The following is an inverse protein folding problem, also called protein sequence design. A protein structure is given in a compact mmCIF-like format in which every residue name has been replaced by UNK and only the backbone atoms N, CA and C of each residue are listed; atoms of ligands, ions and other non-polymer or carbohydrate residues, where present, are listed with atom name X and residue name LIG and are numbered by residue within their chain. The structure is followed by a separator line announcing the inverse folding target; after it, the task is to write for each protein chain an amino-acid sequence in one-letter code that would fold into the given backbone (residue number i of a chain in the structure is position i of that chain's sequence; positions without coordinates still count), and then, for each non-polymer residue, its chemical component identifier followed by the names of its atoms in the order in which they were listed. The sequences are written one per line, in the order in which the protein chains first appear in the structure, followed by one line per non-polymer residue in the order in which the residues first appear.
data_IF_908085818374
#
_entry.id   IF_908085818374
#
_cell.length_a   1.000
_cell.length_b   1.000
_cell.length_c   1.000
_cell.angle_alpha   90.00
_cell.angle_beta   90.00
_cell.angle_gamma   90.00
#
_symmetry.space_group_name_H-M   'P 1'
#
loop_
_entity.id
_entity.type
_entity.pdbx_description
1 polymer ?
#
# COMPACT_ATOMS: atom_id res chain seq x y z
N UNK A 1 21.71 -1.91 -17.65
CA UNK A 1 20.87 -1.32 -17.19
C UNK A 1 20.44 -0.01 -16.59
N UNK A 2 19.74 1.08 -17.74
CA UNK A 2 19.64 2.54 -16.60
C UNK A 2 18.78 2.35 -15.23
N UNK A 3 19.33 2.79 -14.57
CA UNK A 3 18.77 2.93 -13.07
C UNK A 3 17.93 3.86 -13.00
N UNK A 4 16.39 3.47 -13.23
CA UNK A 4 14.85 3.90 -13.51
C UNK A 4 15.51 4.73 -11.87
N UNK A 5 15.26 6.03 -12.35
CA UNK A 5 15.50 7.68 -11.27
C UNK A 5 13.85 7.29 -10.61
N UNK A 6 13.48 6.84 -9.57
CA UNK A 6 12.64 6.88 -8.96
C UNK A 6 12.61 8.46 -8.45
N UNK A 7 11.86 9.23 -9.24
CA UNK A 7 11.28 10.29 -8.31
C UNK A 7 10.73 10.87 -7.24
N UNK A 8 11.05 11.57 -6.27
CA UNK A 8 10.20 11.92 -4.77
C UNK A 8 10.48 13.69 -4.42
N UNK A 9 9.21 13.68 -4.21
CA UNK A 9 8.36 14.91 -3.44
C UNK A 9 9.19 14.83 -1.87
N UNK A 10 9.12 16.27 -1.53
CA UNK A 10 9.40 17.23 -0.41
C UNK A 10 8.45 17.77 0.14
N UNK A 11 7.82 17.10 1.37
CA UNK A 11 6.79 18.04 2.00
C UNK A 11 7.02 18.03 3.73
N UNK A 12 7.24 19.15 4.08
CA UNK A 12 7.46 19.27 5.78
C UNK A 12 8.29 18.92 6.76
N UNK A 13 9.89 18.44 5.21
CA UNK A 13 11.07 17.94 5.52
C UNK A 13 10.85 16.50 5.58
N UNK A 14 9.90 15.72 5.25
CA UNK A 14 9.83 14.38 4.70
C UNK A 14 9.33 14.45 3.67
N UNK A 15 10.44 12.95 2.82
CA UNK A 15 10.27 12.57 1.49
C UNK A 15 9.18 11.68 0.91
N UNK A 16 8.49 11.93 0.13
CA UNK A 16 7.51 10.89 -0.28
C UNK A 16 7.55 10.38 -1.66
N UNK A 17 7.43 9.46 -2.28
CA UNK A 17 7.65 8.61 -3.57
C UNK A 17 6.84 9.13 -4.65
N UNK A 18 7.00 10.24 -5.52
CA UNK A 18 5.91 11.07 -6.54
C UNK A 18 5.42 9.84 -7.44
N UNK A 19 5.65 8.41 -7.33
CA UNK A 19 4.76 7.44 -8.05
C UNK A 19 3.38 7.72 -7.78
N UNK A 20 3.31 7.62 -6.19
CA UNK A 20 1.50 7.34 -5.67
C UNK A 20 1.49 8.85 -4.93
N UNK A 21 2.39 10.16 -4.50
CA UNK A 21 2.12 11.03 -4.45
C UNK A 21 2.40 12.61 -4.50
N UNK A 22 1.71 13.58 -4.75
CA UNK A 22 1.95 14.84 -5.29
C UNK A 22 1.56 15.72 -4.03
N UNK A 23 2.39 16.87 -4.59
CA UNK A 23 2.25 18.21 -2.91
C UNK A 23 0.91 18.34 -2.86
N UNK A 24 -0.01 18.45 -3.83
CA UNK A 24 -1.59 18.62 -3.55
C UNK A 24 -1.67 17.83 -2.69
N UNK A 25 -1.70 16.28 -3.16
CA UNK A 25 -2.54 15.17 -2.26
C UNK A 25 -1.72 15.19 -0.96
N UNK A 26 -0.47 15.46 -0.48
CA UNK A 26 0.11 15.33 0.70
C UNK A 26 -0.63 16.75 1.50
N UNK A 27 -0.57 17.92 0.69
CA UNK A 27 -1.17 19.06 1.50
C UNK A 27 -2.58 19.01 1.82
N UNK A 28 -3.29 18.40 0.95
CA UNK A 28 -5.33 18.10 1.30
C UNK A 28 -4.83 17.58 2.32
N UNK A 29 -4.30 16.44 2.55
CA UNK A 29 -4.03 14.88 3.40
C UNK A 29 -3.68 16.06 4.72
N UNK A 30 -3.24 16.68 4.66
CA UNK A 30 -2.27 17.31 5.84
C UNK A 30 -3.56 18.57 6.45
N UNK A 31 -3.92 19.28 5.26
CA UNK A 31 -4.34 20.65 6.01
C UNK A 31 -6.07 20.86 5.59
N UNK A 32 -6.53 20.09 4.77
CA UNK A 32 -8.09 19.82 4.01
C UNK A 32 -9.22 18.80 4.38
N UNK A 33 -7.88 17.58 4.88
CA UNK A 33 -8.91 16.50 4.58
C UNK A 33 -9.97 16.61 6.18
N UNK A 34 -11.51 16.71 6.02
CA UNK A 34 -11.95 16.72 7.03
C UNK A 34 -12.00 14.86 7.96
N UNK A 35 -12.20 14.85 9.21
CA UNK A 35 -11.91 13.65 9.96
C UNK A 35 -13.78 13.59 10.55
N UNK A 36 -14.63 12.57 10.48
CA UNK A 36 -15.37 12.08 11.05
C UNK A 36 -14.95 12.01 11.91
N UNK A 37 -16.29 11.63 13.59
CA UNK A 37 -16.50 11.10 14.42
C UNK A 37 -16.34 9.70 14.45
N UNK A 38 -17.31 9.11 13.14
CA UNK A 38 -16.84 7.58 13.09
C UNK A 38 -16.25 7.34 12.11
N UNK A 39 -14.92 8.19 12.07
CA UNK A 39 -13.99 7.60 10.96
C UNK A 39 -12.56 6.42 11.61
N UNK A 40 -12.32 5.71 10.66
CA UNK A 40 -11.07 4.86 11.17
C UNK A 40 -10.13 4.98 10.52
N UNK A 41 -9.25 5.19 11.46
CA UNK A 41 -7.80 5.08 10.28
C UNK A 41 -6.42 3.95 10.36
N UNK A 42 -6.05 3.05 9.94
CA UNK A 42 -5.12 2.11 9.87
C UNK A 42 -3.75 3.09 9.35
N UNK A 43 -3.06 3.22 10.88
CA UNK A 43 -1.62 4.06 10.34
C UNK A 43 -0.78 3.39 10.77
N UNK A 44 0.14 3.00 9.89
CA UNK A 44 1.56 2.58 10.16
C UNK A 44 2.77 2.66 9.26
N UNK A 45 3.45 2.16 9.81
CA UNK A 45 5.03 2.28 9.00
C UNK A 45 4.86 1.66 7.99
N UNK A 46 5.97 2.27 6.47
CA UNK A 46 5.48 1.76 5.05
C UNK A 46 5.95 -0.33 5.32
N UNK A 47 5.18 -1.58 5.06
CA UNK A 47 5.51 -2.92 5.35
C UNK A 47 5.96 -3.32 6.77
N UNK A 48 4.72 -2.88 7.40
CA UNK A 48 4.82 -3.15 8.96
C UNK A 48 3.20 -3.97 8.69
N UNK A 49 2.51 -4.45 8.06
CA UNK A 49 1.31 -5.30 8.05
C UNK A 49 0.23 -4.13 7.04
N UNK A 50 0.82 -3.19 6.73
CA UNK A 50 -1.08 -2.28 6.19
C UNK A 50 -1.84 -2.92 5.56
N UNK A 51 -1.62 -3.86 4.64
CA UNK A 51 -2.37 -4.64 3.68
C UNK A 51 -3.40 -5.96 4.33
N UNK A 52 -2.61 -6.27 5.54
CA UNK A 52 -3.09 -7.57 6.63
C UNK A 52 -4.41 -6.44 7.38
N UNK A 53 -3.72 -5.45 7.93
CA UNK A 53 -5.01 -4.98 8.55
C UNK A 53 -6.23 -4.32 7.84
N UNK A 54 -6.11 -3.98 6.56
CA UNK A 54 -6.78 -3.50 5.72
C UNK A 54 -7.83 -5.00 5.19
N UNK A 55 -6.90 -6.37 5.03
CA UNK A 55 -7.97 -7.01 5.12
C UNK A 55 -8.93 -7.60 6.37
N UNK A 56 -8.20 -7.71 7.75
CA UNK A 56 -8.94 -7.77 8.78
C UNK A 56 -10.30 -7.06 8.97
N UNK A 57 -10.08 -5.31 9.38
CA UNK A 57 -10.69 -4.33 8.84
C UNK A 57 -12.35 -4.85 7.68
N UNK A 58 -11.61 -4.93 6.44
CA UNK A 58 -12.46 -5.37 5.46
C UNK A 58 -13.85 -6.54 6.29
N UNK A 59 -13.27 -7.67 6.58
CA UNK A 59 -14.11 -8.58 7.27
C UNK A 59 -14.66 -8.45 8.04
N UNK A 60 -14.20 -7.16 8.87
CA UNK A 60 -14.88 -7.16 10.22
C UNK A 60 -16.35 -6.11 9.89
N UNK A 61 -15.98 -5.09 8.98
CA UNK A 61 -17.33 -4.32 8.16
C UNK A 61 -17.53 -5.13 7.23
N UNK A 62 -17.79 -6.15 7.14
CA UNK A 62 -18.37 -7.17 6.21
C UNK A 62 -19.00 -7.93 7.00
N UNK A 63 -18.97 -8.16 8.37
CA UNK A 63 -19.57 -9.24 9.08
C UNK A 63 -19.18 -10.47 9.11
N UNK A 64 -17.47 -10.71 8.67
CA UNK A 64 -17.21 -11.99 8.44
C UNK A 64 -17.18 -12.48 6.89
N UNK A 65 -17.85 -11.67 6.07
CA UNK A 65 -18.19 -12.44 4.71
C UNK A 65 -17.17 -11.39 3.30
N UNK A 66 -16.25 -12.80 3.35
CA UNK A 66 -15.07 -12.35 2.51
C UNK A 66 -15.59 -12.13 0.98
N UNK A 67 -16.51 -11.99 0.20
CA UNK A 67 -16.52 -11.92 -0.90
C UNK A 67 -16.17 -10.75 -1.61
N UNK A 68 -16.56 -9.72 -0.74
CA UNK A 68 -15.90 -8.45 -0.90
C UNK A 68 -14.40 -8.43 -0.90
N UNK A 69 -13.78 -8.43 -0.14
CA UNK A 69 -11.72 -8.85 -0.27
C UNK A 69 -11.56 -9.80 -0.78
N UNK A 70 -12.29 -10.26 -2.02
CA UNK A 70 -11.38 -11.89 -2.51
C UNK A 70 -11.72 -11.10 -4.42
N UNK A 71 -13.25 -9.92 -4.45
CA UNK A 71 -13.24 -9.53 -5.47
C UNK A 71 -12.67 -8.08 -5.81
N UNK A 72 -11.98 -7.05 -4.75
CA UNK A 72 -11.71 -6.25 -4.71
C UNK A 72 -10.45 -6.30 -3.95
N UNK A 73 -9.04 -5.56 -5.10
CA UNK A 73 -7.82 -5.62 -4.86
C UNK A 73 -7.88 -4.46 -3.25
N UNK A 74 -7.00 -4.49 -2.58
CA UNK A 74 -7.29 -3.75 -1.21
C UNK A 74 -6.93 -2.57 -1.26
N UNK A 75 -6.32 -2.06 -2.27
CA UNK A 75 -6.30 -0.50 -3.12
C UNK A 75 -7.35 -0.18 -3.62
N UNK A 76 -8.49 -0.60 -4.06
CA UNK A 76 -10.06 -0.74 -4.86
C UNK A 76 -10.76 -0.94 -4.08
N UNK A 77 -10.28 -1.14 -2.46
CA UNK A 77 -11.98 -1.34 -1.60
C UNK A 77 -12.55 0.18 -1.40
N UNK A 78 -11.97 1.35 -1.93
CA UNK A 78 -12.99 2.49 -2.01
C UNK A 78 -12.36 3.29 -3.47
N UNK A 79 -12.98 2.05 -4.40
CA UNK A 79 -12.89 2.48 -5.47
C UNK A 79 -14.07 3.31 -5.75
N UNK A 80 -15.30 3.49 -5.41
CA UNK A 80 -16.24 4.26 -5.00
C UNK A 80 -16.17 5.98 -4.92
N UNK A 81 -15.31 5.71 -3.88
CA UNK A 81 -15.01 7.24 -3.55
C UNK A 81 -13.77 7.55 -3.95
N UNK A 82 -12.91 6.81 -4.82
CA UNK A 82 -11.99 7.09 -5.91
C UNK A 82 -12.87 8.08 -6.77
N UNK A 83 -14.12 7.49 -7.48
CA UNK A 83 -14.25 7.68 -8.58
C UNK A 83 -15.46 9.16 -8.37
N UNK A 84 -15.97 9.56 -7.03
CA UNK A 84 -16.11 9.96 -6.48
C UNK A 84 -15.79 11.42 -6.68
N UNK A 85 -14.54 11.52 -6.09
CA UNK A 85 -13.27 12.75 -5.66
C UNK A 85 -12.59 12.71 -7.59
N UNK A 86 -12.58 11.55 -8.17
CA UNK A 86 -12.34 12.34 -9.60
C UNK A 86 -13.40 13.30 -10.37
N UNK A 87 -14.50 12.73 -10.20
CA UNK A 87 -16.19 13.30 -10.87
C UNK A 87 -15.77 14.63 -10.06
N UNK A 88 -15.94 15.03 -8.86
CA UNK A 88 -15.62 16.53 -8.39
C UNK A 88 -14.52 17.19 -9.21
N UNK A 89 -13.31 17.00 -9.29
CA UNK A 89 -12.56 17.23 -9.56
C UNK A 89 -12.52 17.31 -11.00
N UNK A 90 -12.63 16.64 -12.18
CA UNK A 90 -13.78 17.06 -13.01
C UNK A 90 -15.02 17.75 -13.39
N UNK A 91 -15.40 18.30 -12.84
CA UNK A 91 -17.15 18.63 -12.75
C UNK A 91 -17.66 17.66 -13.20
N UNK A 92 -17.77 16.55 -13.31
CA UNK A 92 -18.89 15.51 -14.12
C UNK A 92 -19.75 15.25 -12.64
N UNK A 93 -20.66 15.78 -12.76
CA UNK A 93 -21.81 15.22 -12.30
C UNK A 93 -22.90 14.19 -12.35
N UNK A 94 -22.37 12.43 -11.75
CA UNK A 94 -23.01 11.33 -12.07
C UNK A 94 -23.76 11.12 -11.40
N UNK A 95 -24.82 10.01 -11.59
CA UNK A 95 -26.18 10.03 -10.66
C UNK A 95 -25.35 8.67 -9.98
N UNK A 96 -25.79 8.07 -9.22
CA UNK A 96 -25.66 6.86 -8.03
C UNK A 96 -25.48 5.70 -8.99
N UNK A 97 -26.53 5.21 -10.21
CA UNK A 97 -26.09 4.23 -11.19
C UNK A 97 -25.37 4.42 -11.81
N UNK A 98 -24.82 5.94 -12.44
CA UNK A 98 -23.61 5.85 -13.30
C UNK A 98 -22.32 5.46 -12.37
N UNK A 99 -22.08 5.99 -11.48
CA UNK A 99 -21.10 6.04 -10.12
C UNK A 99 -20.83 4.24 -10.27
N UNK A 100 -21.87 3.63 -9.95
CA UNK A 100 -21.96 2.22 -9.51
C UNK A 100 -20.69 1.48 -10.96
N UNK A 101 -21.79 2.26 -12.21
CA UNK A 101 -21.25 1.54 -13.32
C UNK A 101 -20.08 2.13 -13.90
N UNK A 102 -19.57 2.97 -13.51
CA UNK A 102 -17.88 3.56 -13.19
C UNK A 102 -17.33 2.06 -12.67
N UNK A 103 -17.36 1.58 -11.28
CA UNK A 103 -16.94 1.06 -10.40
C UNK A 103 -17.12 -0.15 -10.82
N UNK A 104 -17.90 -0.74 -11.57
CA UNK A 104 -18.12 -2.26 -11.92
C UNK A 104 -17.15 -1.84 -13.01
N UNK A 105 -17.17 -1.57 -14.26
CA UNK A 105 -16.65 -1.64 -15.39
C UNK A 105 -14.66 -1.02 -15.07
N UNK A 106 -14.71 -0.47 -14.28
CA UNK A 106 -13.23 -0.20 -14.37
C UNK A 106 -12.55 -0.79 -12.51
N UNK A 107 -13.79 -1.92 -12.34
CA UNK A 107 -13.28 -3.21 -11.64
C UNK A 107 -12.18 -4.12 -12.27
N UNK A 108 -11.20 -4.50 -11.56
CA UNK A 108 -10.12 -5.59 -11.78
C UNK A 108 -10.38 -6.51 -13.18
N UNK A 109 -11.50 -7.45 -12.64
CA UNK A 109 -12.01 -8.62 -13.47
C UNK A 109 -12.75 -8.41 -15.06
N UNK A 110 -13.30 -6.78 -15.35
CA UNK A 110 -13.54 -5.97 -15.70
C UNK A 110 -12.69 -5.84 -16.64
N UNK A 111 -11.61 -5.33 -16.45
CA UNK A 111 -10.13 -4.26 -16.88
C UNK A 111 -9.30 -5.77 -17.80
N UNK A 112 -9.39 -6.64 -17.21
CA UNK A 112 -8.36 -7.73 -17.09
C UNK A 112 -9.05 -8.65 -18.22
N UNK A 113 -10.37 -8.81 -18.53
CA UNK A 113 -11.00 -9.19 -19.75
C UNK A 113 -11.52 -8.36 -20.87
N UNK A 114 -11.19 -7.08 -20.84
CA UNK A 114 -11.44 -5.93 -21.82
C UNK A 114 -9.47 -5.92 -22.38
N UNK A 115 -9.72 -6.65 -23.62
CA UNK A 115 -8.51 -6.98 -24.91
C UNK A 115 -8.06 -5.19 -25.20
N UNK A 116 -8.44 -4.52 -25.01
CA UNK A 116 -8.17 -3.03 -25.87
C UNK A 116 -7.47 -2.01 -24.11
N UNK A 117 -7.55 -3.05 -22.77
CA UNK A 117 -6.35 -2.42 -21.92
C UNK A 117 -5.71 -3.31 -20.95
N UNK A 118 -6.23 -4.26 -21.51
CA UNK A 118 -5.54 -5.35 -20.82
C UNK A 118 -3.74 -5.91 -21.73
N UNK A 119 -3.59 -4.87 -22.72
CA UNK A 119 -2.53 -5.39 -23.25
C UNK A 119 -2.53 -6.33 -24.04
N UNK A 120 -3.34 -7.22 -23.99
CA UNK A 120 -3.02 -8.54 -24.94
C UNK A 120 -2.95 -8.19 -26.54
N UNK A 121 -3.69 -7.24 -26.75
CA UNK A 121 -2.92 -6.73 -28.52
C UNK A 121 -1.51 -5.97 -28.77
N UNK A 122 -0.73 -6.10 -27.93
CA UNK A 122 0.27 -5.50 -27.77
C UNK A 122 1.76 -6.56 -28.88
N UNK A 123 2.26 -6.04 -29.46
CA UNK A 123 3.29 -7.15 -29.89
C UNK A 123 3.71 -7.81 -28.66
N UNK A 124 4.52 -8.80 -28.66
CA UNK A 124 5.18 -9.66 -28.00
C UNK A 124 6.40 -8.96 -27.85
N UNK A 125 7.02 -8.68 -28.97
CA UNK A 125 8.36 -7.94 -28.89
C UNK A 125 8.60 -6.84 -27.42
N UNK A 126 7.33 -5.89 -27.49
CA UNK A 126 6.90 -5.03 -26.36
C UNK A 126 6.44 -5.26 -25.00
N UNK A 127 5.76 -6.31 -24.65
CA UNK A 127 4.96 -7.21 -24.06
C UNK A 127 4.62 -8.66 -23.80
N UNK A 128 5.93 -9.31 -23.31
CA UNK A 128 5.69 -11.15 -23.36
C UNK A 128 4.87 -11.16 -22.08
N UNK A 129 3.66 -11.21 -22.13
CA UNK A 129 2.61 -11.94 -21.41
C UNK A 129 2.98 -13.71 -20.90
N UNK A 130 3.62 -14.68 -21.55
CA UNK A 130 3.81 -15.68 -21.20
C UNK A 130 5.00 -15.42 -19.84
N UNK A 131 5.90 -14.74 -19.81
CA UNK A 131 6.59 -14.72 -18.56
C UNK A 131 6.01 -14.37 -17.32
N UNK A 132 5.44 -13.03 -17.24
CA UNK A 132 4.55 -12.81 -16.48
C UNK A 132 3.51 -12.09 -16.74
N UNK A 133 1.91 -12.31 -16.10
CA UNK A 133 1.19 -11.31 -16.14
C UNK A 133 1.25 -10.09 -15.09
N UNK A 134 0.56 -9.10 -15.84
CA UNK A 134 1.82 -7.91 -15.26
C UNK A 134 1.19 -7.53 -13.82
N UNK A 135 0.50 -8.64 -13.16
CA UNK A 135 0.03 -8.67 -11.51
C UNK A 135 0.47 -9.98 -11.07
N UNK A 136 1.09 -9.88 -9.89
CA UNK A 136 2.58 -11.33 -9.41
C UNK A 136 2.33 -11.77 -7.97
N UNK A 137 2.82 -11.15 -6.89
CA UNK A 137 1.87 -11.51 -5.39
C UNK A 137 3.16 -11.44 -4.68
N UNK A 138 3.57 -11.47 -3.00
CA UNK A 138 4.34 -11.29 -2.11
C UNK A 138 3.93 -12.03 -0.72
N UNK A 139 5.19 -11.93 0.09
CA UNK A 139 5.50 -12.94 1.61
C UNK A 139 6.72 -12.35 2.16
N UNK A 140 6.84 -12.55 3.35
CA UNK A 140 7.80 -12.09 4.45
C UNK A 140 8.36 -13.32 5.45
N UNK A 141 8.86 -12.45 6.29
CA UNK A 141 10.28 -12.97 6.83
C UNK A 141 11.73 -13.70 6.59
N UNK A 142 12.51 -12.77 6.05
CA UNK A 142 13.61 -12.87 5.60
C UNK A 142 14.86 -11.81 5.59
N UNK A 143 14.87 -11.26 7.24
CA UNK A 143 15.90 -10.12 7.51
C UNK A 143 16.91 -10.68 7.84
N UNK A 144 17.11 -12.15 8.42
CA UNK A 144 17.86 -12.74 8.91
C UNK A 144 19.29 -13.65 7.70
N UNK A 145 18.22 -13.86 6.65
CA UNK A 145 19.23 -14.20 5.40
C UNK A 145 19.77 -13.15 4.51
N UNK A 146 19.70 -11.52 5.16
CA UNK A 146 19.59 -10.58 4.06
C UNK A 146 20.96 -9.47 5.26
N UNK A 147 20.99 -9.93 6.16
CA UNK A 147 21.89 -8.90 7.41
C UNK A 147 23.27 -9.90 7.35
N UNK A 148 24.44 -9.29 7.27
CA UNK A 148 25.80 -9.72 7.84
C UNK A 148 25.85 -9.29 9.44
N UNK A 149 26.91 -10.00 10.10
CA UNK A 149 27.08 -9.80 11.76
C UNK A 149 27.15 -8.86 11.74
N UNK A 150 28.11 -7.76 10.96
CA UNK A 150 28.50 -6.06 11.37
C UNK A 150 27.31 -5.79 11.20
N UNK A 151 26.44 -5.78 10.24
CA UNK A 151 25.28 -4.77 10.14
C UNK A 151 24.33 -5.18 10.87
N UNK A 152 24.53 -6.45 11.50
CA UNK A 152 23.08 -6.34 12.81
C UNK A 152 23.51 -5.83 13.93
N UNK A 153 25.00 -5.61 14.10
CA UNK A 153 25.56 -4.96 15.33
C UNK A 153 25.54 -3.62 14.97
N UNK A 154 25.62 -3.33 13.88
CA UNK A 154 25.70 -1.61 13.81
C UNK A 154 24.05 -1.49 13.94
N UNK A 155 23.65 -2.35 13.42
CA UNK A 155 21.85 -1.34 13.16
C UNK A 155 21.22 -1.92 14.74
N UNK A 156 21.65 -2.77 15.60
CA UNK A 156 21.35 -2.55 17.53
C UNK A 156 21.74 -1.50 17.64
N UNK A 157 23.17 -1.06 17.93
CA UNK A 157 23.80 0.02 18.40
C UNK A 157 22.55 1.40 17.93
N UNK A 158 22.73 1.19 17.05
CA UNK A 158 21.85 2.29 16.22
C UNK A 158 20.35 2.33 16.98
N UNK A 159 19.73 1.62 17.08
CA UNK A 159 18.40 1.41 17.62
C UNK A 159 18.54 1.33 19.39
N UNK A 160 19.11 0.95 19.76
CA UNK A 160 19.65 1.18 21.05
C UNK A 160 19.70 2.51 21.29
N UNK A 161 20.04 3.38 20.48
CA UNK A 161 20.70 4.67 21.12
C UNK A 161 19.60 5.65 20.45
N UNK A 162 18.33 5.34 19.25
CA UNK A 162 17.13 6.12 18.78
C UNK A 162 16.28 5.95 19.69
N UNK A 163 16.10 4.60 20.46
CA UNK A 163 14.94 3.62 21.23
C UNK A 163 15.20 4.53 22.33
N UNK A 164 16.36 4.91 22.49
CA UNK A 164 16.89 5.01 24.01
C UNK A 164 15.74 6.23 24.56
N UNK A 165 14.52 5.57 26.04
CA UNK A 165 13.75 6.73 26.71
C UNK A 165 12.52 6.66 26.31
N UNK A 166 12.23 5.46 25.03
CA UNK A 166 10.87 5.19 24.73
C UNK A 166 10.21 4.30 26.36
N UNK A 167 9.22 4.58 26.95
CA UNK A 167 8.48 3.55 27.69
C UNK A 167 7.64 2.69 27.12
N UNK A 168 8.28 2.09 25.64
CA UNK A 168 7.82 0.76 25.20
C UNK A 168 8.70 0.01 25.00
N UNK A 169 8.29 -1.56 25.59
CA UNK A 169 8.62 -2.43 25.47
C UNK A 169 8.79 -3.23 24.08
N UNK A 170 9.47 -3.00 22.72
CA UNK A 170 9.02 -4.17 21.47
C UNK A 170 8.74 -5.44 21.31
N UNK A 171 8.08 -6.54 21.02
CA UNK A 171 7.71 -7.54 20.95
C UNK A 171 9.20 -8.23 20.62
N UNK A 172 9.80 -7.97 19.44
CA UNK A 172 11.23 -8.15 18.62
C UNK A 172 12.29 -8.25 19.96
N UNK A 173 12.01 -7.35 20.51
CA UNK A 173 13.54 -7.08 21.78
C UNK A 173 13.84 -8.84 22.42
N UNK A 174 12.25 -8.99 22.60
CA UNK A 174 12.74 -10.23 23.33
C UNK A 174 13.25 -11.73 22.64
N UNK A 175 13.06 -11.33 21.39
CA UNK A 175 13.63 -12.59 20.25
C UNK A 175 15.26 -12.19 20.33
N UNK A 176 15.66 -11.25 20.66
CA UNK A 176 17.25 -10.87 20.75
C UNK A 176 17.82 -11.11 21.73
N UNK A 177 17.29 -11.18 22.89
CA UNK A 177 17.66 -12.01 24.30
C UNK A 177 18.62 -13.24 24.36
N UNK A 178 17.45 -13.48 23.43
CA UNK A 178 17.64 -15.70 23.75
C UNK A 178 18.75 -15.90 22.78
N UNK A 179 18.88 -15.05 21.62
CA UNK A 179 20.44 -15.84 20.96
C UNK A 179 21.57 -14.34 21.37
N UNK A 180 21.74 -14.17 22.15
CA UNK A 180 23.19 -13.70 22.86
C UNK A 180 23.41 -14.19 24.56
N UNK A 181 22.75 -15.43 24.41
CA UNK A 181 22.88 -16.00 25.54
C UNK A 181 24.25 -17.04 25.31
N UNK A 182 24.52 -17.70 24.41
CA UNK A 182 25.48 -18.35 23.40
C UNK A 182 26.62 -17.62 22.84
N UNK A 183 27.53 -17.12 22.97
CA UNK A 183 29.28 -16.85 22.51
C UNK A 183 29.93 -15.63 23.76
#
# INVERSE_FOLDING_TARGET
MAKRIVESIQYGGITFPSIVHSEESVHYAHRCFQVRDSAVFNVTYPKSGTTWMQEILTLIYSNGDSTFSQSVSCWERDLRGSVLRICEFLGKNLDPAAVDSVVENASFGVMKSNKMVNYTMVPEELMDQKISTFLRKGVSVDWKTHFTEEQSVAFHQLYQKNMNGLETNFPWEEFQAENHQEI
#
